data_IF_472615125852
#
_entry.id   IF_472615125852
#
_cell.length_a   1.000
_cell.length_b   1.000
_cell.length_c   1.000
_cell.angle_alpha   90.00
_cell.angle_beta   90.00
_cell.angle_gamma   90.00
#
_symmetry.space_group_name_H-M   'P 1'
#
loop_
_entity.id
_entity.type
_entity.pdbx_description
1 polymer ?
#
# COMPACT_ATOMS: atom_id res chain seq x y z
N UNK A 1 9.98 18.37 10.99
CA UNK A 1 9.65 16.94 10.25
C UNK A 1 10.57 16.67 9.26
N UNK A 2 11.37 16.10 9.21
CA UNK A 2 12.04 16.23 7.72
C UNK A 2 11.59 15.68 6.66
N UNK A 3 11.99 15.66 5.10
CA UNK A 3 11.41 15.67 4.27
C UNK A 3 10.80 14.02 4.00
N UNK A 4 11.75 13.34 4.48
CA UNK A 4 11.59 11.89 4.51
C UNK A 4 9.99 11.33 5.51
N UNK A 5 9.84 12.13 6.37
CA UNK A 5 8.78 11.82 7.22
C UNK A 5 7.18 13.12 6.01
N UNK A 6 7.42 13.63 4.90
CA UNK A 6 6.31 13.68 4.29
C UNK A 6 6.24 13.11 2.96
N UNK A 7 7.00 12.05 2.86
CA UNK A 7 6.79 11.17 1.71
C UNK A 7 5.50 10.39 2.03
N UNK A 8 4.41 9.92 0.53
CA UNK A 8 3.21 9.38 0.68
C UNK A 8 3.56 7.77 1.22
N UNK A 9 4.96 7.04 0.86
CA UNK A 9 5.59 5.66 1.30
C UNK A 9 5.16 5.76 3.16
N UNK A 10 5.68 7.24 3.91
CA UNK A 10 5.43 7.06 5.13
C UNK A 10 4.48 7.23 5.93
N UNK A 11 4.04 8.26 5.10
CA UNK A 11 2.11 8.57 5.34
C UNK A 11 1.57 6.94 4.98
N UNK A 12 1.58 5.98 3.92
CA UNK A 12 1.23 4.87 4.18
C UNK A 12 1.49 3.64 5.34
N UNK A 13 2.61 3.73 5.46
CA UNK A 13 3.61 2.74 6.55
C UNK A 13 2.84 3.52 7.83
N UNK A 14 2.24 4.62 8.35
CA UNK A 14 1.79 5.40 9.63
C UNK A 14 0.65 5.01 9.20
N UNK A 15 0.15 4.86 8.62
CA UNK A 15 -1.56 4.64 8.15
C UNK A 15 -2.17 3.09 8.74
N UNK A 16 -0.95 2.21 7.71
CA UNK A 16 -1.10 1.11 7.88
C UNK A 16 -0.98 0.02 9.68
N UNK A 17 0.13 0.77 9.97
CA UNK A 17 0.63 0.75 11.34
C UNK A 17 -0.38 1.54 12.79
N UNK A 18 -0.87 2.74 12.72
CA UNK A 18 -2.41 2.98 13.43
C UNK A 18 -3.38 1.74 12.71
N UNK A 19 -3.94 1.55 12.07
CA UNK A 19 -4.79 0.96 11.20
C UNK A 19 -5.04 -0.63 11.79
N UNK A 20 -3.84 -1.18 11.51
CA UNK A 20 -3.84 -3.17 11.64
C UNK A 20 -2.93 -3.36 13.34
N UNK A 21 -2.50 -1.86 13.81
CA UNK A 21 -1.62 -2.37 14.95
C UNK A 21 -0.43 -2.88 15.00
N UNK A 22 -0.01 -2.76 13.71
CA UNK A 22 0.91 -3.57 13.54
C UNK A 22 2.37 -2.20 13.95
N UNK A 23 3.85 -2.79 13.79
CA UNK A 23 5.08 -1.97 14.15
C UNK A 23 5.24 -1.64 12.44
N UNK A 24 6.33 -0.58 12.61
CA UNK A 24 7.12 -0.47 11.48
C UNK A 24 7.59 -1.24 10.42
N UNK A 25 8.51 -2.65 11.02
CA UNK A 25 8.74 -3.30 9.76
C UNK A 25 7.90 -3.97 9.43
N UNK A 26 6.88 -4.30 10.25
CA UNK A 26 5.32 -5.08 9.70
C UNK A 26 4.80 -4.41 8.55
N UNK A 27 4.80 -2.92 8.87
CA UNK A 27 4.26 -1.93 8.35
C UNK A 27 4.73 -2.27 6.27
N UNK A 28 6.09 -1.63 6.75
CA UNK A 28 7.32 -1.53 5.85
C UNK A 28 6.60 -3.09 4.57
N UNK A 29 7.20 -4.19 5.91
CA UNK A 29 6.84 -5.46 4.71
C UNK A 29 5.61 -5.38 3.59
N UNK A 30 4.50 -4.86 4.39
CA UNK A 30 2.97 -4.75 3.59
C UNK A 30 3.35 -4.01 2.36
N UNK A 31 4.01 -3.07 2.90
CA UNK A 31 3.93 -1.83 1.76
C UNK A 31 4.73 -2.60 0.48
N UNK A 32 5.70 -2.57 0.93
CA UNK A 32 6.78 -3.97 -0.39
C UNK A 32 5.47 -4.97 -0.86
N UNK A 33 5.21 -5.52 -0.30
CA UNK A 33 3.99 -6.68 -0.72
C UNK A 33 3.49 -6.23 -1.61
N UNK A 34 2.46 -4.77 -1.76
CA UNK A 34 1.61 -4.25 -2.26
C UNK A 34 2.08 -4.08 -3.36
N UNK A 35 3.12 -3.29 -2.93
CA UNK A 35 3.60 -2.54 -4.42
C UNK A 35 4.56 -3.81 -5.55
N UNK A 36 4.96 -4.97 -5.21
CA UNK A 36 5.36 -5.77 -5.96
C UNK A 36 4.02 -6.72 -6.35
N UNK A 37 2.92 -6.65 -5.61
CA UNK A 37 1.89 -7.36 -6.61
C UNK A 37 0.97 -6.74 -7.33
N UNK A 38 1.91 -5.18 -7.63
CA UNK A 38 0.99 -3.80 -8.18
C UNK A 38 -0.26 -3.62 -7.71
N UNK A 39 -1.02 -3.41 -6.50
CA UNK A 39 -2.16 -2.60 -5.79
C UNK A 39 -1.40 -1.48 -5.34
N UNK A 40 -0.01 -1.06 -5.38
CA UNK A 40 0.01 0.47 -5.08
C UNK A 40 1.45 0.74 -5.58
N UNK A 41 1.49 1.98 -5.85
CA UNK A 41 2.57 2.11 -6.69
C UNK A 41 3.28 3.77 -6.00
N UNK A 42 4.12 4.23 -5.85
CA UNK A 42 4.86 5.70 -5.56
C UNK A 42 5.28 6.06 -6.98
N UNK A 43 5.07 7.00 -7.23
CA UNK A 43 5.43 7.79 -8.84
C UNK A 43 6.68 8.30 -8.52
N UNK A 44 7.63 8.49 -9.36
CA UNK A 44 9.03 9.38 -9.54
C UNK A 44 8.54 10.76 -8.91
N UNK A 45 7.28 11.06 -8.87
CA UNK A 45 6.95 12.51 -8.52
C UNK A 45 6.49 12.22 -6.41
N UNK A 46 6.44 11.02 -6.43
CA UNK A 46 5.96 10.96 -4.75
C UNK A 46 4.63 10.61 -4.36
N UNK A 47 3.89 11.00 -5.81
CA UNK A 47 2.46 10.59 -5.88
C UNK A 47 1.92 9.02 -5.27
N UNK A 48 1.12 8.45 -4.28
CA UNK A 48 0.64 7.05 -4.33
C UNK A 48 -0.63 7.31 -5.63
N UNK A 49 -0.24 5.76 -6.10
CA UNK A 49 -1.23 5.30 -6.94
C UNK A 49 -1.82 3.53 -6.50
N UNK A 50 -2.95 3.80 -6.10
CA UNK A 50 -3.73 2.70 -5.23
C UNK A 50 -4.41 2.23 -6.35
N UNK A 51 -4.77 0.71 -6.45
CA UNK A 51 -5.20 -0.24 -7.57
C UNK A 51 -6.36 -1.09 -6.65
N UNK A 52 -7.73 -0.74 -7.59
CA UNK A 52 -8.84 -2.18 -6.97
C UNK A 52 -8.47 -3.30 -7.22
N UNK A 53 -8.58 -4.60 -6.60
CA UNK A 53 -8.70 -6.02 -6.41
C UNK A 53 -10.13 -6.16 -7.45
N UNK A 54 -9.89 -5.90 -8.65
CA UNK A 54 -11.19 -6.66 -9.42
C UNK A 54 -11.25 -7.91 -8.97
N UNK A 55 -12.41 -8.52 -8.31
CA UNK A 55 -12.83 -9.61 -8.51
C UNK A 55 -13.68 -10.20 -9.51
N UNK A 56 -13.17 -11.35 -9.81
CA UNK A 56 -13.32 -12.23 -11.20
C UNK A 56 -14.69 -13.25 -10.79
N UNK A 57 -15.63 -12.96 -10.54
CA UNK A 57 -17.00 -13.54 -9.99
C UNK A 57 -16.96 -14.70 -11.49
N UNK A 58 -16.26 -15.98 -11.30
CA UNK A 58 -16.53 -17.03 -12.56
C UNK A 58 -17.91 -17.50 -12.07
N UNK A 59 -19.17 -16.99 -12.36
CA UNK A 59 -19.93 -17.58 -12.93
C UNK A 59 -20.27 -18.56 -13.66
N UNK A 60 -20.17 -19.57 -12.83
CA UNK A 60 -20.33 -21.26 -13.52
C UNK A 60 -21.65 -21.29 -13.42
N UNK A 61 -22.40 -21.10 -14.71
CA UNK A 61 -24.03 -21.06 -14.77
C UNK A 61 -23.84 -22.83 -15.07
N UNK A 62 -24.39 -23.35 -14.18
CA UNK A 62 -24.76 -24.85 -14.43
C UNK A 62 -26.00 -24.93 -15.01
#
# INVERSE_FOLDING_TARGET
MSKLEQSSRYIVITHLMFIMGIDIVKATAVVAEMEQNGLLRFTEKGNLEIKELETSYETNNC
#
